data_IF_333265454918
#
_entry.id   IF_333265454918
#
_cell.length_a   1.000
_cell.length_b   1.000
_cell.length_c   1.000
_cell.angle_alpha   90.00
_cell.angle_beta   90.00
_cell.angle_gamma   90.00
#
_symmetry.space_group_name_H-M   'P 1'
#
loop_
_entity.id
_entity.type
_entity.pdbx_description
1 polymer ?
#
# COMPACT_ATOMS: atom_id res chain seq x y z
N UNK A 1 25.64 -26.33 11.10
CA UNK A 1 25.68 -25.70 10.81
C UNK A 1 24.60 -24.07 10.81
N UNK A 2 24.92 -23.13 11.93
CA UNK A 2 23.83 -22.26 11.61
C UNK A 2 23.93 -21.25 10.42
N UNK A 3 22.89 -21.42 9.85
CA UNK A 3 22.45 -20.57 9.04
C UNK A 3 22.58 -18.77 9.10
N UNK A 4 23.59 -17.91 8.86
CA UNK A 4 23.51 -16.76 9.32
C UNK A 4 21.88 -16.22 8.93
N UNK A 5 21.36 -15.52 9.84
CA UNK A 5 20.29 -14.84 9.61
C UNK A 5 20.50 -13.82 8.54
N UNK A 6 19.43 -14.13 7.24
CA UNK A 6 19.63 -12.83 6.40
C UNK A 6 19.43 -11.42 6.89
N UNK A 7 21.02 -10.70 6.59
CA UNK A 7 20.30 -8.95 6.99
C UNK A 7 19.70 -8.92 6.95
N UNK A 8 18.82 -7.86 7.82
CA UNK A 8 17.17 -6.62 7.59
C UNK A 8 17.80 -5.69 7.32
N UNK A 9 17.72 -5.02 6.30
CA UNK A 9 18.17 -3.84 5.90
C UNK A 9 17.25 -2.68 6.54
N UNK A 10 17.17 -0.90 6.79
CA UNK A 10 16.47 -0.10 6.88
C UNK A 10 17.33 1.27 6.61
N UNK A 11 16.65 2.26 6.84
CA UNK A 11 17.47 3.24 6.34
C UNK A 11 17.34 4.43 7.91
N UNK A 12 18.23 4.79 8.46
CA UNK A 12 18.91 5.53 9.41
C UNK A 12 17.96 6.36 9.93
N UNK A 13 17.39 7.34 8.43
CA UNK A 13 16.35 8.25 8.71
C UNK A 13 14.99 8.27 8.37
N UNK A 14 14.62 6.49 8.50
CA UNK A 14 13.75 5.71 8.08
C UNK A 14 13.24 5.85 6.51
N UNK A 15 12.53 4.72 6.01
CA UNK A 15 12.26 4.84 4.38
C UNK A 15 11.78 6.44 4.13
N UNK A 16 10.78 7.09 4.56
CA UNK A 16 10.34 8.15 3.78
C UNK A 16 11.72 8.75 3.49
N UNK A 17 12.86 9.18 4.13
CA UNK A 17 14.15 9.87 3.41
C UNK A 17 14.53 9.02 1.91
N UNK A 18 14.22 8.08 1.75
CA UNK A 18 14.51 7.41 0.80
C UNK A 18 13.72 8.03 -0.98
N UNK A 19 12.29 8.63 -0.10
CA UNK A 19 11.53 8.92 -1.36
C UNK A 19 11.61 10.30 -1.50
N UNK A 20 12.10 10.63 -0.78
CA UNK A 20 12.20 12.32 -0.48
C UNK A 20 13.52 12.68 -1.14
N UNK A 21 14.40 11.71 -1.43
CA UNK A 21 16.26 11.62 -2.28
C UNK A 21 15.59 11.36 -3.64
N UNK A 22 14.73 10.77 -3.82
CA UNK A 22 14.63 9.87 -5.77
C UNK A 22 13.47 11.58 -5.97
N UNK A 23 12.55 12.31 -4.83
CA UNK A 23 11.75 12.80 -5.49
C UNK A 23 12.77 14.09 -5.87
N UNK A 24 13.77 14.73 -5.30
CA UNK A 24 14.87 15.49 -5.62
C UNK A 24 15.10 15.67 -7.19
N UNK A 25 15.20 14.68 -7.56
CA UNK A 25 15.90 14.76 -9.19
C UNK A 25 14.39 14.36 -10.57
N UNK A 26 12.91 14.55 -9.63
CA UNK A 26 11.76 14.29 -11.06
C UNK A 26 10.96 15.99 -9.98
N UNK A 27 10.19 16.14 -10.95
CA UNK A 27 8.87 17.33 -11.40
C UNK A 27 8.13 16.78 -10.35
N UNK A 28 8.01 16.61 -9.36
CA UNK A 28 7.10 16.36 -8.06
C UNK A 28 6.07 17.49 -7.83
N UNK A 29 5.15 17.38 -8.22
CA UNK A 29 3.85 18.31 -7.76
C UNK A 29 3.01 17.72 -5.76
N UNK A 30 3.73 18.90 -5.54
CA UNK A 30 2.53 18.39 -4.41
C UNK A 30 1.29 19.53 -3.69
N UNK A 31 0.36 19.11 -2.91
CA UNK A 31 -0.67 19.84 -2.82
C UNK A 31 -1.85 19.73 -4.54
N UNK A 32 -1.35 18.99 -5.33
CA UNK A 32 -2.21 18.84 -6.50
C UNK A 32 -3.07 17.89 -6.20
N UNK A 33 -4.69 18.01 -5.80
CA UNK A 33 -5.46 16.95 -5.71
C UNK A 33 -6.19 16.92 -7.39
N UNK A 34 -6.48 15.20 -7.84
CA UNK A 34 -6.59 14.92 -8.91
C UNK A 34 -8.18 15.08 -8.06
N UNK A 35 -9.18 15.80 -9.10
CA UNK A 35 -10.39 15.46 -8.91
C UNK A 35 -11.05 14.70 -9.95
N UNK A 36 -10.66 14.78 -11.30
CA UNK A 36 -11.38 13.74 -12.62
C UNK A 36 -10.04 13.76 -13.25
N UNK A 37 -10.52 12.92 -13.92
CA UNK A 37 -8.88 12.27 -15.53
C UNK A 37 -10.21 12.39 -16.42
N UNK A 38 -10.04 12.87 -17.93
CA UNK A 38 -10.80 12.75 -19.01
C UNK A 38 -10.02 12.15 -20.11
N UNK A 39 -10.10 11.19 -20.67
CA UNK A 39 -9.56 10.42 -21.71
C UNK A 39 -9.86 10.64 -23.37
N UNK A 40 -9.20 11.27 -23.59
CA UNK A 40 -9.48 11.37 -25.41
C UNK A 40 -8.79 10.66 -26.39
N UNK A 41 -9.22 10.47 -27.47
CA UNK A 41 -8.28 9.71 -28.83
C UNK A 41 -7.02 10.13 -28.52
N UNK A 42 -6.52 10.85 -28.60
CA UNK A 42 -5.07 11.45 -28.16
C UNK A 42 -4.45 11.93 -27.41
N UNK A 43 -5.54 12.32 -26.63
CA UNK A 43 -4.69 13.22 -24.87
C UNK A 43 -5.58 12.50 -24.17
N UNK A 44 -4.76 12.92 -22.74
CA UNK A 44 -5.68 13.19 -21.37
C UNK A 44 -5.37 14.26 -20.35
N UNK A 45 -6.50 14.59 -20.16
CA UNK A 45 -6.86 16.20 -19.14
C UNK A 45 -6.85 15.78 -18.04
N UNK A 46 -5.82 16.11 -17.14
CA UNK A 46 -6.69 16.45 -15.49
C UNK A 46 -6.67 17.39 -15.14
N UNK A 47 -7.59 17.66 -14.25
CA UNK A 47 -8.35 18.04 -13.53
C UNK A 47 -8.22 18.57 -12.21
N UNK A 48 -7.69 19.56 -11.15
CA UNK A 48 -7.89 19.78 -9.79
C UNK A 48 -8.94 19.73 -9.20
N UNK A 49 -9.58 19.27 -8.48
CA UNK A 49 -10.44 19.09 -7.74
C UNK A 49 -10.62 20.33 -6.93
N UNK A 50 -12.16 20.68 -7.04
CA UNK A 50 -12.70 22.13 -6.29
C UNK A 50 -12.10 23.55 -7.46
N UNK A 51 -11.09 23.33 -8.20
CA UNK A 51 -10.67 24.38 -9.26
C UNK A 51 -10.71 24.92 -10.64
N UNK A 52 -11.35 25.80 -10.30
CA UNK A 52 -11.77 26.57 -12.07
C UNK A 52 -10.48 27.33 -12.82
N UNK A 53 -9.58 25.96 -13.03
CA UNK A 53 -8.41 26.50 -13.70
C UNK A 53 -8.77 25.59 -15.05
N UNK A 54 -7.70 25.55 -16.21
CA UNK A 54 -7.34 25.07 -17.03
C UNK A 54 -6.99 23.61 -17.32
N UNK A 55 -7.46 22.59 -17.06
CA UNK A 55 -6.77 21.26 -16.87
C UNK A 55 -5.22 21.09 -17.72
N UNK A 56 -4.60 19.97 -16.93
CA UNK A 56 -3.24 19.87 -17.61
C UNK A 56 -3.28 18.84 -18.42
N UNK A 57 -2.50 18.55 -19.53
CA UNK A 57 -2.80 18.30 -20.52
C UNK A 57 -1.22 17.46 -20.78
N UNK A 58 -1.59 15.35 -20.90
CA UNK A 58 -0.59 14.53 -21.01
C UNK A 58 -1.34 13.91 -22.68
N UNK A 59 -0.03 13.12 -22.85
CA UNK A 59 -0.39 12.07 -23.69
C UNK A 59 -0.38 10.73 -23.25
N UNK A 60 -0.49 10.28 -21.76
CA UNK A 60 -0.77 9.36 -21.55
C UNK A 60 -0.52 9.32 -19.79
N UNK A 61 -0.96 8.43 -18.94
CA UNK A 61 -0.89 8.63 -17.73
C UNK A 61 -0.70 7.14 -17.42
N UNK A 62 -0.52 7.11 -15.86
CA UNK A 62 0.50 6.19 -15.01
C UNK A 62 0.09 5.88 -13.59
N UNK A 63 -0.96 5.40 -13.02
CA UNK A 63 -1.61 5.36 -12.00
C UNK A 63 -1.58 5.00 -10.93
N UNK A 64 -0.55 5.30 -9.74
CA UNK A 64 0.07 4.44 -8.80
C UNK A 64 -0.84 5.07 -7.34
N UNK A 65 -2.46 5.03 -7.64
CA UNK A 65 -3.18 4.72 -7.02
C UNK A 65 -3.76 3.29 -6.26
N UNK A 66 -4.65 3.42 -5.06
CA UNK A 66 -5.13 2.46 -4.90
C UNK A 66 -6.38 2.11 -6.25
N UNK A 67 -6.51 0.78 -6.46
CA UNK A 67 -7.07 0.51 -8.10
C UNK A 67 -8.59 1.17 -8.28
N UNK A 68 -9.55 1.17 -7.29
CA UNK A 68 -10.69 1.29 -7.16
C UNK A 68 -10.61 2.84 -7.28
N UNK A 69 -9.91 3.86 -5.97
CA UNK A 69 -10.21 5.22 -6.03
C UNK A 69 -9.28 5.47 -7.88
N UNK A 70 -8.26 4.63 -8.59
CA UNK A 70 -8.00 5.11 -9.47
C UNK A 70 -9.17 5.31 -11.03
N UNK A 71 -9.83 4.25 -10.91
CA UNK A 71 -11.14 4.15 -11.62
C UNK A 71 -12.17 5.28 -11.18
N UNK A 72 -12.74 5.54 -10.23
CA UNK A 72 -13.28 6.57 -9.49
C UNK A 72 -12.99 8.00 -9.82
N UNK A 73 -11.69 8.62 -10.72
CA UNK A 73 -11.65 9.55 -11.16
C UNK A 73 -11.56 9.62 -12.67
N UNK A 74 -12.14 8.39 -13.40
CA UNK A 74 -12.11 8.43 -14.74
C UNK A 74 -13.60 9.23 -14.74
N UNK A 75 -13.95 10.39 -15.74
CA UNK A 75 -14.71 10.69 -16.44
C UNK A 75 -15.52 10.03 -17.53
N UNK A 76 -16.68 9.54 -17.94
CA UNK A 76 -17.01 9.16 -19.49
C UNK A 76 -16.90 7.59 -19.51
N UNK A 77 -17.68 7.70 -21.03
CA UNK A 77 -17.53 6.33 -21.49
C UNK A 77 -16.27 6.86 -22.58
N UNK A 78 -15.14 5.98 -23.00
CA UNK A 78 -14.42 6.29 -24.13
C UNK A 78 -15.29 5.80 -24.95
N UNK A 79 -15.13 6.38 -26.15
CA UNK A 79 -15.78 6.16 -27.22
C UNK A 79 -14.70 4.82 -27.98
N UNK A 80 -13.62 4.90 -27.78
CA UNK A 80 -12.53 3.66 -28.34
C UNK A 80 -12.40 2.19 -27.57
N UNK A 81 -13.11 2.43 -26.21
CA UNK A 81 -12.60 0.97 -25.92
C UNK A 81 -13.73 1.07 -24.51
N UNK A 82 -13.93 -0.31 -23.61
CA UNK A 82 -14.82 -0.15 -22.94
C UNK A 82 -14.80 0.65 -21.73
N UNK A 83 -15.58 1.83 -21.72
CA UNK A 83 -15.63 2.57 -19.94
C UNK A 83 -15.16 1.55 -19.18
N UNK A 84 -14.37 2.07 -17.88
CA UNK A 84 -14.65 1.65 -16.95
C UNK A 84 -15.56 0.16 -16.27
N UNK A 85 -16.30 0.19 -16.85
CA UNK A 85 -17.04 -1.12 -16.17
C UNK A 85 -16.44 -2.45 -16.13
N UNK A 86 -15.24 -2.51 -16.81
CA UNK A 86 -14.68 -3.83 -16.73
C UNK A 86 -13.52 -3.65 -15.80
N UNK A 87 -12.74 -2.93 -15.84
CA UNK A 87 -11.97 -2.71 -14.66
C UNK A 87 -12.47 -2.63 -13.47
N UNK A 88 -13.71 -1.21 -13.20
CA UNK A 88 -14.26 -1.30 -11.91
C UNK A 88 -14.90 -2.77 -11.61
N UNK A 89 -15.64 -3.62 -11.99
CA UNK A 89 -16.24 -4.72 -12.15
C UNK A 89 -14.73 -5.85 -11.73
N UNK A 90 -13.83 -5.63 -12.20
CA UNK A 90 -12.38 -6.55 -11.84
C UNK A 90 -12.23 -5.76 -10.42
N UNK A 91 -11.52 -4.21 -10.22
CA UNK A 91 -11.02 -3.89 -9.01
C UNK A 91 -11.92 -3.78 -8.20
N UNK A 92 -13.07 -3.73 -8.36
CA UNK A 92 -14.08 -3.67 -6.75
C UNK A 92 -14.02 -4.98 -6.31
N UNK A 93 -13.22 -6.16 -6.78
CA UNK A 93 -13.40 -7.32 -5.74
C UNK A 93 -12.00 -7.41 -4.76
N UNK A 94 -11.25 -6.22 -5.49
CA UNK A 94 -10.08 -6.41 -4.44
C UNK A 94 -10.35 -6.29 -2.97
N UNK A 95 -9.63 -7.10 -2.18
CA UNK A 95 -10.21 -6.90 -0.85
C UNK A 95 -8.83 -6.15 0.10
N UNK A 96 -8.76 -6.10 0.87
CA UNK A 96 -7.94 -5.19 1.74
C UNK A 96 -7.96 -5.58 3.13
N UNK A 97 -6.77 -5.70 3.97
CA UNK A 97 -6.81 -5.41 5.41
C UNK A 97 -6.74 -4.54 6.15
N UNK A 98 -7.28 -4.24 7.39
CA UNK A 98 -6.76 -3.35 7.92
C UNK A 98 -6.24 -3.60 8.96
N UNK A 99 -4.67 -2.64 9.05
CA UNK A 99 -3.32 -3.11 9.59
C UNK A 99 -2.98 -1.54 10.32
N UNK A 100 -2.40 -1.96 11.07
CA UNK A 100 -2.24 -0.78 12.25
C UNK A 100 -0.68 -0.85 12.64
N UNK A 101 -0.44 0.08 12.54
CA UNK A 101 0.95 0.82 13.28
C UNK A 101 0.57 1.71 15.02
N UNK A 102 1.12 0.48 15.30
CA UNK A 102 0.77 1.70 17.03
C UNK A 102 2.23 1.86 17.91
N UNK A 103 2.39 3.21 18.19
CA UNK A 103 3.42 3.61 18.92
C UNK A 103 3.41 3.61 20.21
N UNK A 104 4.11 2.33 21.22
CA UNK A 104 3.64 2.83 22.76
C UNK A 104 4.59 1.76 23.56
N UNK A 105 4.72 2.63 24.81
CA UNK A 105 5.56 2.08 25.67
C UNK A 105 5.20 0.36 25.76
N UNK A 106 6.20 -0.55 26.12
CA UNK A 106 5.97 -1.46 26.93
C UNK A 106 6.71 -2.39 27.79
N UNK A 107 6.50 -2.26 29.56
CA UNK A 107 6.93 -2.71 30.24
C UNK A 107 7.76 -4.22 30.85
N UNK A 108 7.21 -4.86 29.34
CA UNK A 108 7.38 -6.33 29.80
C UNK A 108 8.41 -6.99 28.67
N UNK A 109 8.58 -6.41 27.18
CA UNK A 109 9.72 -6.72 26.56
C UNK A 109 11.07 -5.58 26.42
N UNK A 110 11.41 -5.58 27.46
CA UNK A 110 12.87 -4.70 28.10
C UNK A 110 13.73 -5.36 27.75
N UNK A 111 13.39 -6.62 27.53
CA UNK A 111 15.41 -6.99 26.94
C UNK A 111 15.27 -7.47 25.46
N UNK A 112 16.16 -6.42 24.76
CA UNK A 112 16.94 -6.67 23.41
C UNK A 112 16.32 -7.76 22.58
N UNK A 113 15.33 -7.77 22.18
CA UNK A 113 14.75 -8.65 21.02
C UNK A 113 14.24 -7.16 20.19
N UNK A 114 15.19 -6.98 19.37
CA UNK A 114 15.03 -5.97 17.84
C UNK A 114 13.69 -6.17 17.46
N UNK A 115 13.03 -7.50 17.20
CA UNK A 115 11.78 -7.89 16.84
C UNK A 115 11.48 -8.82 17.81
N UNK A 116 9.98 -8.71 17.57
CA UNK A 116 9.19 -9.60 18.60
C UNK A 116 8.04 -9.90 17.79
N UNK A 117 7.95 -10.87 17.69
CA UNK A 117 6.61 -11.78 16.90
C UNK A 117 5.67 -12.54 18.18
N UNK A 118 4.95 -12.73 17.83
CA UNK A 118 3.60 -13.19 18.48
C UNK A 118 2.88 -14.21 17.54
N UNK A 119 2.77 -15.31 16.87
CA UNK A 119 2.71 -16.14 16.31
C UNK A 119 1.53 -16.77 17.25
N UNK A 120 0.26 -17.32 17.14
CA UNK A 120 -0.34 -18.06 17.63
C UNK A 120 -2.04 -18.16 17.86
N UNK A 121 -1.76 -17.04 17.16
CA UNK A 121 -3.46 -16.71 16.80
C UNK A 121 -4.40 -17.82 16.35
N UNK A 122 -3.80 -19.50 15.65
CA UNK A 122 -4.44 -20.56 15.64
C UNK A 122 -4.41 -21.71 16.72
N UNK A 123 -3.52 -21.95 17.45
CA UNK A 123 -3.44 -22.44 18.79
C UNK A 123 -4.50 -21.97 20.19
N UNK A 124 -3.95 -20.42 20.42
CA UNK A 124 -4.59 -19.83 21.54
C UNK A 124 -5.69 -19.01 21.29
N UNK A 125 -6.63 -19.34 19.99
CA UNK A 125 -8.08 -18.70 19.44
C UNK A 125 -7.66 -16.98 19.63
N UNK A 126 -6.40 -16.87 19.71
CA UNK A 126 -6.06 -14.80 19.62
C UNK A 126 -6.76 -14.47 17.73
N UNK A 127 -7.64 -13.77 17.52
CA UNK A 127 -7.63 -13.55 16.52
C UNK A 127 -6.70 -12.36 15.79
N UNK A 128 -5.73 -13.11 15.33
CA UNK A 128 -4.56 -12.13 14.10
C UNK A 128 -2.92 -12.77 14.71
N UNK A 129 -1.98 -12.05 13.81
CA UNK A 129 -0.74 -12.36 14.55
C UNK A 129 -0.34 -10.60 14.86
N UNK A 130 0.74 -10.73 15.75
CA UNK A 130 1.30 -9.65 15.96
C UNK A 130 2.96 -9.77 16.39
N UNK A 131 3.11 -7.91 15.10
CA UNK A 131 4.65 -7.99 15.76
C UNK A 131 5.56 -6.56 16.60
N UNK A 132 5.87 -6.86 17.04
CA UNK A 132 6.80 -5.71 17.84
C UNK A 132 8.41 -5.52 17.45
N UNK A 133 8.88 -4.08 17.13
CA UNK A 133 9.92 -3.95 16.77
C UNK A 133 10.50 -2.59 17.34
N UNK A 134 11.77 -2.80 18.11
CA UNK A 134 12.52 -1.54 18.47
C UNK A 134 13.31 -1.25 17.82
N UNK A 135 13.25 -0.08 16.95
CA UNK A 135 14.03 0.54 16.40
C UNK A 135 15.05 1.48 16.85
N UNK A 136 15.09 1.91 18.04
CA UNK A 136 15.89 2.59 18.57
C UNK A 136 16.51 2.19 20.26
N UNK A 137 17.48 1.74 20.38
CA UNK A 137 17.74 0.56 21.45
C UNK A 137 17.63 1.44 22.64
N UNK A 138 17.94 2.93 22.71
CA UNK A 138 17.70 3.63 23.79
C UNK A 138 16.47 4.30 24.02
N UNK A 139 15.70 3.89 23.23
CA UNK A 139 13.73 4.36 23.43
C UNK A 139 13.28 3.47 24.04
N UNK A 140 12.33 3.51 25.16
CA UNK A 140 11.16 2.77 26.00
C UNK A 140 9.95 2.57 24.69
N UNK A 141 9.79 3.44 23.72
CA UNK A 141 8.56 2.99 22.58
C UNK A 141 9.08 1.81 21.14
N UNK A 142 8.14 1.48 21.18
CA UNK A 142 8.25 0.13 20.82
C UNK A 142 6.32 0.01 19.70
N UNK A 143 7.13 0.15 18.59
CA UNK A 143 6.58 -0.19 17.27
C UNK A 143 5.48 -1.57 17.09
N UNK A 144 4.40 -1.25 17.74
CA UNK A 144 3.47 -2.58 17.74
C UNK A 144 2.85 -2.54 16.09
N UNK A 145 3.25 -4.11 15.04
CA UNK A 145 2.08 -3.90 13.84
C UNK A 145 1.09 -5.64 13.85
N UNK A 146 -0.02 -4.73 14.21
CA UNK A 146 -1.17 -5.52 14.28
C UNK A 146 -2.50 -5.40 13.18
N UNK A 147 -3.47 -6.08 13.44
CA UNK A 147 -4.42 -5.93 12.63
C UNK A 147 -5.82 -5.27 13.65
N UNK A 148 -6.87 -5.22 12.57
CA UNK A 148 -8.02 -4.52 13.71
C UNK A 148 -8.88 -5.34 14.46
N UNK A 149 -9.78 -5.37 14.93
CA UNK A 149 -10.34 -5.81 15.97
C UNK A 149 -11.42 -6.77 15.49
N UNK A 150 -11.80 -7.77 15.43
CA UNK A 150 -12.41 -8.78 14.60
C UNK A 150 -14.15 -8.03 15.33
N UNK A 151 -14.57 -7.60 15.67
CA UNK A 151 -15.74 -7.02 15.59
C UNK A 151 -16.02 -5.14 15.03
N UNK A 152 -14.73 -4.74 15.55
CA UNK A 152 -14.94 -3.04 14.73
C UNK A 152 -13.37 -3.36 13.78
N UNK A 153 -13.22 -3.78 12.86
CA UNK A 153 -11.83 -4.09 12.14
C UNK A 153 -10.89 -2.23 12.02
N UNK A 154 -12.10 -1.22 11.44
CA UNK A 154 -11.88 -0.25 11.24
C UNK A 154 -11.30 1.23 12.38
N UNK A 155 -12.24 0.67 13.64
CA UNK A 155 -11.83 1.43 14.81
C UNK A 155 -10.52 1.51 15.34
N UNK A 156 -9.89 2.77 15.39
CA UNK A 156 -8.66 2.94 16.25
C UNK A 156 -8.64 1.84 17.60
N UNK A 157 -9.45 2.50 18.46
CA UNK A 157 -9.27 2.24 19.75
C UNK A 157 -10.11 0.72 19.98
N UNK A 158 -11.05 -0.26 18.91
CA UNK A 158 -11.12 -1.48 19.22
C UNK A 158 -10.21 -2.36 18.47
N UNK A 159 -8.59 -1.40 17.35
CA UNK A 159 -7.86 -2.46 17.32
C UNK A 159 -6.59 -2.33 18.60
N UNK A 160 -6.75 -1.12 19.48
CA UNK A 160 -5.86 -0.81 20.22
C UNK A 160 -6.12 -1.41 21.54
N UNK A 161 -7.25 -1.77 22.05
CA UNK A 161 -7.80 -2.63 23.02
C UNK A 161 -7.63 -4.23 22.30
N UNK A 162 -7.84 -4.32 21.39
CA UNK A 162 -7.91 -5.69 21.02
C UNK A 162 -6.31 -6.44 21.03
N UNK A 163 -5.59 -4.99 20.76
CA UNK A 163 -3.97 -5.56 20.62
C UNK A 163 -3.67 -5.52 22.09
N UNK A 164 -4.05 -5.02 23.31
CA UNK A 164 -3.85 -4.49 24.42
C UNK A 164 -4.15 -6.25 25.10
N UNK A 165 -5.97 -6.76 24.85
CA UNK A 165 -5.94 -7.77 25.33
C UNK A 165 -5.42 -9.11 24.83
N UNK A 166 -4.74 -9.43 23.49
CA UNK A 166 -4.53 -10.37 23.21
C UNK A 166 -2.82 -10.57 23.07
N UNK A 167 -2.26 -9.15 23.56
CA UNK A 167 -0.35 -9.22 23.65
C UNK A 167 -0.49 -9.68 25.30
N UNK A 168 -1.84 -9.35 26.68
CA UNK A 168 -1.73 -9.82 28.18
C UNK A 168 -1.70 -11.31 28.18
N UNK A 169 -2.42 -12.05 26.95
CA UNK A 169 -2.68 -13.36 27.46
C UNK A 169 -1.35 -14.25 27.20
N UNK A 170 -0.19 -13.56 26.79
CA UNK A 170 1.44 -13.68 26.12
C UNK A 170 1.95 -13.20 27.06
N UNK A 171 1.67 -12.35 28.48
CA UNK A 171 2.39 -11.72 28.80
C UNK A 171 3.28 -10.60 28.69
N UNK A 172 2.26 -10.08 27.84
CA UNK A 172 2.98 -8.60 27.28
C UNK A 172 1.98 -7.32 27.87
N UNK A 173 2.38 -7.03 28.35
CA UNK A 173 1.88 -5.14 28.65
C UNK A 173 2.26 -3.86 27.56
N UNK A 174 1.26 -3.11 27.05
CA UNK A 174 1.06 -2.33 26.09
C UNK A 174 0.66 -1.41 26.93
N UNK A 175 1.62 -0.46 26.81
CA UNK A 175 1.55 0.67 27.86
C UNK A 175 0.61 1.87 27.56
N UNK A 176 1.51 2.98 27.72
CA UNK A 176 1.21 4.30 27.00
C UNK A 176 1.03 4.21 26.07
N UNK A 177 0.51 4.59 25.04
CA UNK A 177 0.15 5.01 23.57
C UNK A 177 0.33 6.31 22.81
N UNK A 178 1.22 6.82 22.11
CA UNK A 178 1.89 7.89 22.05
C UNK A 178 0.92 7.98 20.12
N UNK A 179 0.77 6.97 19.37
CA UNK A 179 0.29 7.40 18.26
C UNK A 179 -0.36 6.01 17.60
N UNK A 180 -1.50 5.76 16.62
CA UNK A 180 -1.98 4.98 16.06
C UNK A 180 -1.85 5.33 14.55
N UNK A 181 -1.99 4.46 13.68
CA UNK A 181 -1.93 4.63 12.00
C UNK A 181 -2.59 3.26 11.89
N UNK A 182 -3.74 3.76 11.22
CA UNK A 182 -4.68 2.99 10.33
C UNK A 182 -4.19 2.88 8.77
N UNK A 183 -3.65 1.72 8.22
CA UNK A 183 -3.99 1.37 6.89
C UNK A 183 -5.17 0.48 6.23
N UNK A 184 -5.56 0.44 5.40
CA UNK A 184 -6.13 -0.10 4.58
C UNK A 184 -4.96 -0.68 3.75
N UNK A 185 -4.82 -1.77 4.39
CA UNK A 185 -3.05 -2.52 3.63
C UNK A 185 -3.84 -3.83 2.66
N UNK A 186 -2.44 -3.94 2.18
CA UNK A 186 -2.57 -5.22 1.07
C UNK A 186 -3.59 -5.52 0.59
N UNK A 187 -3.75 -4.63 -0.96
CA UNK A 187 -4.99 -5.33 -1.79
C UNK A 187 -4.20 -6.84 -2.46
N UNK A 188 -5.41 -7.53 -2.66
CA UNK A 188 -5.51 -8.36 -3.32
C UNK A 188 -6.89 -8.85 -3.72
N UNK A 189 -6.70 -9.89 -4.57
CA UNK A 189 -8.05 -10.63 -5.01
C UNK A 189 -7.92 -11.54 -3.88
N UNK A 190 -8.80 -12.08 -4.37
CA UNK A 190 -9.20 -13.81 -3.73
C UNK A 190 -8.75 -14.89 -4.36
N UNK A 191 -8.75 -16.08 -3.72
CA UNK A 191 -8.08 -17.46 -4.64
C UNK A 191 -9.09 -17.20 -6.05
N UNK A 192 -10.11 -17.08 -5.44
CA UNK A 192 -11.33 -17.99 -6.30
C UNK A 192 -11.26 -17.02 -7.60
N UNK A 193 -10.73 -15.33 -7.38
CA UNK A 193 -10.75 -14.61 -8.33
C UNK A 193 -9.37 -14.42 -9.19
N UNK A 194 -8.26 -14.89 -8.51
CA UNK A 194 -6.82 -15.28 -9.12
C UNK A 194 -7.46 -16.70 -9.76
N UNK A 195 -8.13 -17.71 -9.31
CA UNK A 195 -8.12 -18.96 -10.30
C UNK A 195 -8.99 -19.06 -11.24
N UNK A 196 -9.90 -17.52 -11.45
CA UNK A 196 -10.52 -16.90 -12.56
C UNK A 196 -9.89 -16.21 -13.42
N UNK A 197 -8.54 -15.73 -13.17
CA UNK A 197 -7.74 -14.97 -14.16
C UNK A 197 -7.61 -13.47 -13.67
N UNK A 198 -8.15 -13.03 -12.82
CA UNK A 198 -8.46 -11.36 -12.15
C UNK A 198 -7.21 -10.94 -12.67
N UNK A 199 -5.97 -10.98 -12.83
CA UNK A 199 -4.57 -10.50 -12.85
C UNK A 199 -4.61 -10.56 -13.83
N UNK A 200 -4.74 -11.51 -15.06
CA UNK A 200 -4.10 -11.54 -16.78
C UNK A 200 -5.53 -10.85 -17.17
N UNK A 201 -6.51 -10.21 -17.00
CA UNK A 201 -7.42 -9.21 -17.06
C UNK A 201 -7.20 -7.85 -16.86
N UNK A 202 -6.85 -7.26 -15.69
CA UNK A 202 -5.86 -6.47 -15.31
C UNK A 202 -4.50 -6.06 -16.06
N UNK A 203 -4.00 -7.16 -16.44
CA UNK A 203 -2.83 -6.73 -17.35
C UNK A 203 -3.01 -6.43 -18.81
N UNK A 204 -4.15 -7.04 -19.36
CA UNK A 204 -4.89 -6.57 -20.69
C UNK A 204 -5.26 -5.41 -20.78
N UNK A 205 -5.74 -4.18 -19.72
CA UNK A 205 -6.25 -3.36 -19.56
C UNK A 205 -4.95 -2.28 -19.89
N UNK A 206 -3.43 -2.77 -19.64
CA UNK A 206 -2.77 -2.00 -19.85
C UNK A 206 -1.84 -1.47 -21.19
N UNK A 207 -2.01 0.11 -21.08
CA UNK A 207 -2.24 1.05 -22.40
C UNK A 207 -3.29 1.28 -23.08
N UNK A 208 -4.51 0.78 -22.39
CA UNK A 208 -5.90 0.69 -23.12
C UNK A 208 -6.11 2.39 -23.13
N UNK A 209 -6.99 3.32 -23.77
CA UNK A 209 -6.77 4.35 -24.04
C UNK A 209 -5.60 5.24 -23.30
N UNK A 210 -4.50 4.95 -23.34
CA UNK A 210 -3.25 5.72 -23.25
C UNK A 210 -2.98 5.54 -21.19
N UNK A 211 -3.50 4.50 -20.37
CA UNK A 211 -4.21 4.43 -19.35
C UNK A 211 -3.14 3.10 -19.04
N UNK A 212 -2.16 3.37 -17.70
CA UNK A 212 -1.92 2.54 -16.77
C UNK A 212 -1.79 2.24 -15.36
N UNK A 213 -1.87 1.31 -15.41
CA UNK A 213 -1.66 1.15 -13.43
C UNK A 213 -0.46 0.65 -12.77
N UNK A 214 -0.69 0.96 -11.82
CA UNK A 214 0.51 0.33 -10.99
C UNK A 214 0.33 0.60 -9.60
N UNK A 215 1.33 0.09 -8.63
CA UNK A 215 0.97 -0.02 -7.09
C UNK A 215 0.81 -1.57 -6.49
N UNK A 216 0.87 -1.81 -5.42
CA UNK A 216 0.79 -3.14 -5.01
C UNK A 216 0.33 -4.03 -5.17
N UNK A 217 -1.12 -3.60 -6.14
CA UNK A 217 -2.81 -4.46 -6.46
C UNK A 217 -1.73 -5.40 -7.13
N UNK A 218 -0.57 -5.13 -7.92
CA UNK A 218 -0.89 -5.47 -9.37
C UNK A 218 1.09 -5.97 -9.02
N UNK A 219 1.64 -6.34 -7.85
CA UNK A 219 3.07 -6.98 -7.12
C UNK A 219 2.79 -7.27 -6.54
N UNK A 220 3.38 -7.05 -5.17
CA UNK A 220 3.28 -6.88 -3.85
C UNK A 220 3.08 -5.94 -3.02
N UNK A 221 2.85 -5.49 -2.05
CA UNK A 221 2.59 -4.63 -0.89
C UNK A 221 4.27 -3.84 -0.52
N UNK A 222 5.39 -4.92 -0.61
CA UNK A 222 7.19 -4.40 -0.48
C UNK A 222 7.29 -3.42 -1.38
N UNK A 223 8.14 -2.28 -1.02
CA UNK A 223 8.87 -1.80 -1.65
C UNK A 223 9.37 -1.92 -3.21
N UNK A 224 10.48 -2.87 -2.51
CA UNK A 224 11.17 -3.54 -3.95
C UNK A 224 9.95 -4.26 -4.85
N UNK A 225 8.83 -4.96 -4.61
CA UNK A 225 8.14 -5.42 -5.51
C UNK A 225 7.09 -4.58 -6.48
N UNK A 226 7.09 -3.49 -6.11
CA UNK A 226 5.82 -2.25 -6.75
C UNK A 226 7.10 -1.75 -7.26
N UNK A 227 8.66 -1.30 -7.20
CA UNK A 227 9.19 -0.85 -7.87
C UNK A 227 9.92 -1.69 -8.80
N UNK A 228 9.91 -2.50 -8.67
CA UNK A 228 10.01 -3.77 -9.36
C UNK A 228 9.19 -4.28 -10.56
N UNK A 229 8.10 -4.34 -10.60
CA UNK A 229 6.77 -3.90 -11.59
C UNK A 229 6.61 -2.69 -12.22
N UNK A 230 7.06 -2.05 -11.50
CA UNK A 230 7.25 -0.42 -12.50
C UNK A 230 8.28 -0.45 -13.35
N UNK A 231 9.71 -0.66 -13.30
CA UNK A 231 10.85 -0.82 -14.21
C UNK A 231 9.60 -2.18 -15.06
N UNK A 232 9.49 -3.05 -14.68
CA UNK A 232 8.89 -4.09 -16.06
C UNK A 232 7.53 -3.44 -17.09
N UNK A 233 6.79 -2.54 -16.06
CA UNK A 233 5.75 -1.65 -17.21
C UNK A 233 6.35 -0.90 -17.95
N UNK A 234 7.24 -0.35 -17.11
CA UNK A 234 7.72 0.98 -18.41
C UNK A 234 8.88 0.31 -19.50
N UNK A 235 9.50 -0.79 -19.37
CA UNK A 235 10.54 -1.57 -20.42
C UNK A 235 9.63 -2.75 -21.57
N UNK A 236 8.23 -2.70 -20.68
CA UNK A 236 7.10 -3.07 -21.64
C UNK A 236 6.68 -2.03 -22.66
N UNK A 237 5.74 -1.10 -21.88
CA UNK A 237 4.96 -0.14 -22.47
C UNK A 237 5.59 1.14 -23.36
N UNK A 238 7.21 1.12 -22.83
CA UNK A 238 7.72 2.61 -23.29
C UNK A 238 9.20 2.27 -23.74
N UNK A 239 9.28 1.22 -24.71
CA UNK A 239 10.37 0.70 -25.23
C UNK A 239 11.76 2.37 -25.58
N UNK A 240 11.18 3.04 -26.21
CA UNK A 240 11.77 3.69 -26.46
C UNK A 240 12.62 4.84 -25.57
N UNK A 241 11.83 4.68 -24.82
CA UNK A 241 11.83 5.83 -23.55
C UNK A 241 13.41 5.32 -22.60
N UNK A 242 14.07 4.41 -23.45
CA UNK A 242 15.19 3.58 -22.59
C UNK A 242 16.17 5.13 -22.99
N UNK A 243 16.53 6.26 -22.07
CA UNK A 243 17.84 6.72 -22.15
C UNK A 243 18.66 5.76 -21.16
N UNK A 244 19.78 4.88 -21.73
CA UNK A 244 20.73 4.33 -21.78
C UNK A 244 20.70 4.45 -20.24
N UNK A 245 20.86 3.23 -19.10
CA UNK A 245 21.92 2.61 -17.98
C UNK A 245 23.02 2.77 -18.30
#
# INVERSE_FOLDING_TARGET
MLKRATPVFSFKRGYQSLFEAIAKDYDVITGFNVGRIVRHRSSISIYQAGAQREPEHFDKVMLALPLGTAIDLFEGESDDGPRPVVARDIFKKLQYTDYYATIAESPTLFERAELHFTFGSQKLGLAGGHSSSQLWPDSKLRVFYHYGSPEDPSSVDAAVDNLKRNLADVGVTVGSVERTKHWRYFPRFSCDDIAVGCYDRVEKLQGKSNTYFLGSALAFETVEHTIGYSYQLVDREFPDQRSFC
#
